data_IF_277374977292
#
_entry.id   IF_277374977292
#
_cell.length_a   1.000
_cell.length_b   1.000
_cell.length_c   1.000
_cell.angle_alpha   90.00
_cell.angle_beta   90.00
_cell.angle_gamma   90.00
#
_symmetry.space_group_name_H-M   'P 1'
#
loop_
_entity.id
_entity.type
_entity.pdbx_description
1 polymer ?
#
# COMPACT_ATOMS: atom_id res chain seq x y z
N UNK A 1 -18.83 7.05 -8.17
CA UNK A 1 -18.07 6.26 -8.28
C UNK A 1 -16.63 6.28 -7.80
N UNK A 2 -15.83 7.33 -8.94
CA UNK A 2 -14.76 7.73 -8.38
C UNK A 2 -14.47 8.49 -7.45
N UNK A 3 -15.72 8.88 -6.49
CA UNK A 3 -15.36 9.83 -5.05
C UNK A 3 -15.39 8.36 -3.72
N UNK A 4 -16.01 7.22 -4.27
CA UNK A 4 -16.18 5.84 -3.68
C UNK A 4 -14.95 5.31 -3.41
N UNK A 5 -14.19 5.33 -5.12
CA UNK A 5 -12.88 4.31 -5.04
C UNK A 5 -11.67 5.07 -4.13
N UNK A 6 -11.89 6.58 -4.19
CA UNK A 6 -10.79 7.24 -3.80
C UNK A 6 -10.80 7.34 -2.15
N UNK A 7 -11.80 7.24 -1.81
CA UNK A 7 -12.36 6.82 0.09
C UNK A 7 -11.92 5.46 0.13
N UNK A 8 -12.18 4.70 -0.19
CA UNK A 8 -11.98 3.19 -0.39
C UNK A 8 -10.31 3.24 -0.20
N UNK A 9 -9.25 3.75 -1.08
CA UNK A 9 -7.95 3.82 -1.21
C UNK A 9 -7.64 4.65 0.07
N UNK A 10 -8.19 5.33 0.51
CA UNK A 10 -7.95 6.17 1.27
C UNK A 10 -7.45 5.31 2.71
N UNK A 11 -8.75 4.63 3.02
CA UNK A 11 -8.91 3.53 3.96
C UNK A 11 -8.25 2.93 4.25
N UNK A 12 -8.29 1.75 2.92
CA UNK A 12 -7.21 0.92 2.62
C UNK A 12 -5.85 0.95 3.26
N UNK A 13 -5.43 1.97 2.72
CA UNK A 13 -3.52 2.48 2.88
C UNK A 13 -3.62 2.90 4.53
N UNK A 14 -4.38 3.75 4.74
CA UNK A 14 -4.50 3.85 6.36
C UNK A 14 -4.63 2.54 7.47
N UNK A 15 -5.57 1.52 6.81
CA UNK A 15 -5.66 0.11 7.51
C UNK A 15 -4.19 -1.20 6.97
N UNK A 16 -3.42 -0.58 6.36
CA UNK A 16 -2.44 -0.96 5.63
C UNK A 16 -1.21 -0.67 6.43
N UNK A 17 -0.93 0.48 6.50
CA UNK A 17 -0.03 1.23 7.32
C UNK A 17 0.13 1.04 8.55
N UNK A 18 -1.59 0.46 9.43
CA UNK A 18 -1.36 0.55 10.92
C UNK A 18 -1.70 -0.92 11.30
N UNK A 19 -1.39 -2.27 9.65
CA UNK A 19 -1.16 -3.25 10.14
C UNK A 19 -0.05 -3.50 10.15
N UNK A 20 0.50 -2.91 8.72
CA UNK A 20 2.37 -3.08 9.27
C UNK A 20 2.79 -2.26 10.79
N UNK A 21 2.34 -1.42 11.51
CA UNK A 21 2.92 -0.81 11.98
C UNK A 21 2.94 -2.23 13.50
N UNK A 22 1.54 -3.02 13.82
CA UNK A 22 0.83 -3.95 14.40
C UNK A 22 1.95 -5.24 14.35
N UNK A 23 1.87 -5.75 13.35
CA UNK A 23 2.96 -6.48 12.92
C UNK A 23 4.42 -6.16 12.88
N UNK A 24 4.89 -5.07 12.89
CA UNK A 24 6.37 -4.43 13.24
C UNK A 24 6.18 -4.97 14.45
N UNK A 25 5.55 -4.13 15.22
CA UNK A 25 5.57 -4.03 16.70
C UNK A 25 5.50 -5.68 17.56
N UNK A 26 5.15 -6.53 17.00
CA UNK A 26 5.02 -7.84 17.76
C UNK A 26 5.81 -8.63 17.45
N UNK A 27 6.74 -8.89 15.67
CA UNK A 27 6.94 -9.60 15.54
C UNK A 27 8.85 -9.08 15.60
N UNK A 28 9.07 -7.75 15.53
CA UNK A 28 10.55 -7.02 15.72
C UNK A 28 10.24 -5.74 16.25
N UNK A 29 11.70 -5.53 17.02
CA UNK A 29 11.67 -4.06 17.65
C UNK A 29 11.26 -3.26 16.59
N UNK A 30 10.95 -2.12 16.98
CA UNK A 30 10.97 -1.13 15.60
C UNK A 30 12.00 -0.56 15.39
N UNK A 31 12.81 -1.20 14.09
CA UNK A 31 13.80 -0.51 13.91
C UNK A 31 13.54 1.00 12.90
N UNK A 32 14.89 1.72 13.21
CA UNK A 32 14.56 2.85 11.75
C UNK A 32 14.05 2.07 10.49
N UNK A 33 14.56 1.34 9.92
CA UNK A 33 14.65 0.70 8.72
C UNK A 33 12.89 0.76 8.27
N UNK A 34 12.47 0.18 9.35
CA UNK A 34 10.90 -0.07 9.29
C UNK A 34 10.63 1.54 9.31
N UNK A 35 10.77 2.63 9.70
CA UNK A 35 10.23 4.31 9.25
C UNK A 35 10.70 4.35 8.00
N UNK A 36 11.79 4.25 7.53
CA UNK A 36 12.37 4.34 5.97
C UNK A 36 11.30 3.28 4.99
N UNK A 37 10.68 2.37 5.49
CA UNK A 37 9.89 1.55 4.59
C UNK A 37 8.41 2.17 4.30
N UNK A 38 8.16 2.47 5.79
CA UNK A 38 6.75 3.62 5.77
C UNK A 38 6.47 4.65 5.58
N UNK A 39 7.69 5.61 5.36
CA UNK A 39 7.60 6.88 5.22
C UNK A 39 6.80 7.21 4.04
N UNK A 40 7.49 6.54 2.80
CA UNK A 40 6.64 6.55 0.98
C UNK A 40 5.24 6.38 1.17
N UNK A 41 4.74 5.48 2.15
CA UNK A 41 3.50 5.32 1.89
C UNK A 41 2.27 6.00 2.83
N UNK A 42 3.10 6.82 3.61
CA UNK A 42 2.71 7.76 4.21
C UNK A 42 2.50 9.55 3.78
N UNK A 43 3.49 9.79 2.68
CA UNK A 43 3.41 10.37 1.88
C UNK A 43 2.57 10.07 0.98
N UNK A 44 2.46 9.24 0.29
CA UNK A 44 1.12 8.66 -0.94
C UNK A 44 0.02 9.05 0.26
N UNK A 45 -0.17 8.11 1.30
CA UNK A 45 -1.52 8.91 2.10
C UNK A 45 -1.45 10.33 2.27
N UNK A 46 -1.11 11.18 2.37
CA UNK A 46 -1.32 12.74 2.36
C UNK A 46 -1.26 13.43 1.08
N UNK A 47 -0.71 12.88 0.30
CA UNK A 47 -0.58 13.40 -1.33
C UNK A 47 -2.12 13.53 -1.90
N UNK A 48 -2.49 11.82 -1.55
CA UNK A 48 -3.96 11.37 -1.56
C UNK A 48 -4.75 12.31 -1.40
N UNK A 49 -4.94 13.25 -0.20
CA UNK A 49 -5.79 13.80 0.34
C UNK A 49 -5.92 15.30 0.02
N UNK A 50 -4.72 15.76 -0.61
CA UNK A 50 -4.62 17.13 -0.87
C UNK A 50 -4.57 17.47 -2.34
N UNK A 51 -4.18 16.72 -3.55
CA UNK A 51 -3.59 16.83 -4.60
C UNK A 51 -3.49 15.14 -5.18
N UNK A 52 -5.05 14.81 -5.15
CA UNK A 52 -5.56 13.53 -6.14
C UNK A 52 -5.16 13.42 -7.20
N UNK A 53 -4.15 13.38 -8.16
CA UNK A 53 -4.22 13.14 -10.07
C UNK A 53 -3.97 11.67 -10.50
N UNK A 54 -4.47 11.72 -11.69
CA UNK A 54 -4.41 10.34 -12.96
C UNK A 54 -2.12 10.01 -12.63
N UNK A 55 -1.86 10.90 -12.77
CA UNK A 55 -0.63 10.80 -13.00
C UNK A 55 -0.01 10.67 -11.45
N UNK A 56 -0.61 10.97 -10.39
CA UNK A 56 -0.31 10.68 -9.22
C UNK A 56 -0.22 9.26 -8.86
N UNK A 57 -1.77 9.01 -9.00
CA UNK A 57 -2.14 7.62 -8.83
C UNK A 57 -1.50 6.65 -9.63
N UNK A 58 -1.31 7.03 -11.05
CA UNK A 58 -0.45 5.93 -11.85
C UNK A 58 1.09 5.65 -11.29
N UNK A 59 1.70 6.71 -11.09
CA UNK A 59 2.83 6.46 -9.88
C UNK A 59 3.04 5.37 -8.63
N UNK A 60 1.69 5.89 -7.89
CA UNK A 60 1.80 5.24 -6.38
C UNK A 60 1.02 3.62 -6.76
N UNK A 61 0.66 3.45 -8.11
CA UNK A 61 0.37 2.13 -8.25
C UNK A 61 2.25 1.24 -8.96
N UNK A 62 2.67 1.87 -9.19
CA UNK A 62 4.39 1.55 -9.39
C UNK A 62 4.96 1.07 -8.21
N UNK A 63 4.75 2.05 -7.49
CA UNK A 63 4.98 1.85 -5.82
C UNK A 63 4.70 0.76 -5.09
N UNK A 64 3.41 0.48 -5.17
CA UNK A 64 2.51 -0.43 -4.79
C UNK A 64 3.25 -1.80 -5.28
N UNK A 65 3.32 -1.95 -6.74
CA UNK A 65 4.14 -2.95 -7.51
C UNK A 65 5.28 -3.46 -6.86
N UNK A 66 6.28 -2.57 -6.94
CA UNK A 66 7.40 -2.53 -5.73
C UNK A 66 7.35 -3.13 -4.76
N UNK A 67 6.49 -2.56 -4.04
CA UNK A 67 6.31 -3.12 -2.69
C UNK A 67 5.99 -4.56 -2.62
N UNK A 68 4.84 -5.01 -3.24
CA UNK A 68 4.41 -6.45 -3.86
C UNK A 68 5.36 -7.21 -4.27
N UNK A 69 6.72 -6.97 -4.91
CA UNK A 69 7.39 -7.77 -5.26
C UNK A 69 8.14 -7.74 -4.73
N UNK A 70 8.38 -7.12 -3.72
CA UNK A 70 9.79 -7.91 -2.48
C UNK A 70 8.79 -8.48 -1.35
N UNK A 71 7.62 -8.05 -1.20
CA UNK A 71 7.15 -8.77 -0.12
C UNK A 71 6.09 -9.96 -0.23
N UNK A 72 6.48 -10.30 -1.72
CA UNK A 72 5.83 -11.55 -2.51
C UNK A 72 7.14 -12.35 -2.47
N UNK A 73 8.69 -12.32 -2.09
CA UNK A 73 9.17 -12.94 -1.85
C UNK A 73 9.24 -14.14 -0.76
N UNK A 74 8.49 -13.40 0.51
CA UNK A 74 8.13 -13.95 2.14
C UNK A 74 7.25 -15.01 1.86
N UNK A 75 6.04 -15.14 0.93
CA UNK A 75 4.76 -15.48 0.71
C UNK A 75 5.47 -16.96 -0.61
N UNK A 76 5.74 -16.44 -1.57
CA UNK A 76 6.33 -17.86 -2.23
C UNK A 76 7.77 -18.20 -2.44
N UNK A 77 8.61 -17.78 -1.43
CA UNK A 77 9.78 -17.99 -1.38
C UNK A 77 10.29 -18.40 -0.14
N UNK A 78 9.58 -18.77 0.32
CA UNK A 78 9.83 -19.40 2.24
C UNK A 78 9.01 -21.07 2.53
N UNK A 79 9.43 -21.82 2.74
CA UNK A 79 8.82 -22.69 3.32
C UNK A 79 8.21 -22.08 4.90
N UNK A 80 7.20 -22.55 5.23
CA UNK A 80 6.20 -21.84 6.00
C UNK A 80 5.98 -20.82 6.32
N UNK A 81 5.24 -20.08 5.33
CA UNK A 81 4.31 -18.83 5.38
C UNK A 81 3.71 -18.34 7.15
N UNK A 82 3.46 -17.15 6.98
CA UNK A 82 2.96 -16.87 8.01
C UNK A 82 1.72 -16.64 7.24
N UNK A 83 0.45 -16.21 8.47
CA UNK A 83 -0.66 -15.88 8.00
C UNK A 83 -0.60 -13.92 7.79
N UNK A 84 0.03 -13.58 8.69
CA UNK A 84 0.58 -12.13 8.22
C UNK A 84 0.89 -11.67 7.10
N UNK A 85 1.92 -12.56 6.54
CA UNK A 85 2.37 -12.22 5.28
C UNK A 85 1.35 -12.28 3.92
N UNK A 86 0.74 -13.45 3.94
CA UNK A 86 -0.29 -13.80 3.17
C UNK A 86 -1.14 -12.76 3.34
N UNK A 87 -1.70 -11.94 3.91
CA UNK A 87 -2.43 -10.73 4.80
C UNK A 87 -1.64 -9.55 3.94
N UNK A 88 -0.72 -9.16 4.43
CA UNK A 88 0.14 -7.98 4.10
C UNK A 88 0.15 -7.72 2.32
N UNK A 89 0.59 -9.28 1.72
CA UNK A 89 0.30 -9.25 0.29
C UNK A 89 -0.80 -8.82 -0.36
N UNK A 90 -1.52 -9.90 0.17
CA UNK A 90 -3.18 -9.62 -0.36
C UNK A 90 -3.90 -7.90 0.06
N UNK A 91 -3.57 -7.01 1.11
CA UNK A 91 -3.31 -5.47 1.27
C UNK A 91 -3.33 -5.28 0.18
N UNK A 92 -1.96 -5.23 -0.39
CA UNK A 92 -1.23 -4.65 -1.07
C UNK A 92 -2.00 -5.04 -2.77
N UNK A 93 -2.24 -5.66 -3.21
CA UNK A 93 -2.56 -6.62 -4.09
C UNK A 93 -4.23 -6.10 -4.50
N UNK A 94 -4.89 -5.73 -3.28
CA UNK A 94 -6.20 -4.39 -3.60
C UNK A 94 -5.87 -3.53 -3.51
N UNK A 95 -4.84 -2.68 -2.80
CA UNK A 95 -4.64 -1.20 -2.80
C UNK A 95 -3.67 -1.02 -4.23
N UNK A 96 -3.04 -1.87 -5.09
CA UNK A 96 -3.14 -1.51 -6.19
C UNK A 96 -3.88 -1.58 -7.23
N UNK A 97 -4.47 -2.51 -6.84
CA UNK A 97 -6.53 -2.77 -8.41
C UNK A 97 -6.74 -1.26 -8.05
N UNK A 98 -6.91 -0.97 -7.02
CA UNK A 98 -7.74 0.12 -6.62
C UNK A 98 -6.75 1.73 -7.09
N UNK A 99 -5.82 2.00 -7.02
CA UNK A 99 -5.01 2.84 -7.69
C UNK A 99 -4.97 2.30 -8.69
N UNK A 100 -4.52 1.74 -9.47
CA UNK A 100 -5.13 1.69 -11.39
C UNK A 100 -6.53 1.97 -11.63
N UNK A 101 -7.09 1.31 -10.55
CA UNK A 101 -8.95 2.17 -11.36
C UNK A 101 -9.35 3.44 -10.74
N UNK A 102 -8.78 4.25 -10.02
CA UNK A 102 -8.38 5.85 -9.53
C UNK A 102 -7.83 6.37 -10.89
N UNK A 103 -6.89 5.86 -11.06
CA UNK A 103 -5.79 6.37 -12.44
C UNK A 103 -6.72 6.14 -14.03
N UNK A 104 -7.69 5.14 -13.95
CA UNK A 104 -8.46 5.32 -15.01
C UNK A 104 -9.27 5.74 -14.86
N UNK A 105 -10.37 6.05 -13.94
CA UNK A 105 -10.96 7.02 -13.92
C UNK A 105 -11.21 8.23 -13.70
N UNK A 106 -10.05 8.68 -13.33
CA UNK A 106 -9.73 10.19 -13.34
C UNK A 106 -9.71 10.59 -14.48
N UNK A 107 -10.39 12.00 -14.94
CA UNK A 107 -10.35 12.89 -16.27
C UNK A 107 -8.98 13.51 -15.97
N UNK A 108 -8.63 13.62 -17.26
CA UNK A 108 -7.21 14.57 -17.01
C UNK A 108 -7.66 16.11 -17.02
N UNK A 109 -7.26 16.81 -16.09
CA UNK A 109 -7.11 18.16 -16.46
C UNK A 109 -6.16 18.99 -16.94
#
# INVERSE_FOLDING_TARGET
MILSNLKLFRFGMLFFILFALIKTSIISQLSPIFWIWVTPLLIIELISWIYPSKKFFQSVGFVLLMYFMFDSLSVFGVPNVSVFEIIEVSMIVILFVNSVFIASTLKVK
#
